data_IF_431961603474
#
_entry.id   IF_431961603474
#
_cell.length_a   1.000
_cell.length_b   1.000
_cell.length_c   1.000
_cell.angle_alpha   90.00
_cell.angle_beta   90.00
_cell.angle_gamma   90.00
#
_symmetry.space_group_name_H-M   'P 1'
#
loop_
_entity.id
_entity.type
_entity.pdbx_description
1 polymer ?
#
# COMPACT_ATOMS: atom_id res chain seq x y z
N UNK A 1 -1.54 -3.69 19.58
CA UNK A 1 -2.51 -2.69 19.97
C UNK A 1 -1.79 -1.35 20.63
N UNK A 2 -2.00 -0.44 19.93
CA UNK A 2 -1.69 1.15 20.20
C UNK A 2 -2.85 2.20 20.52
N UNK A 3 -2.37 2.86 21.76
CA UNK A 3 -3.86 3.60 22.49
C UNK A 3 -3.13 4.50 23.26
N UNK A 4 -3.97 5.28 24.18
CA UNK A 4 -3.22 6.39 24.63
C UNK A 4 -3.43 7.55 24.19
N UNK A 5 -3.37 8.63 24.93
CA UNK A 5 -3.20 10.11 25.42
C UNK A 5 -2.52 10.58 24.04
N UNK A 6 -0.64 9.86 23.88
CA UNK A 6 0.14 10.21 23.25
C UNK A 6 -0.46 10.11 21.24
N UNK A 7 -1.01 8.21 21.67
CA UNK A 7 -1.39 7.95 20.27
C UNK A 7 -2.71 8.83 19.66
N UNK A 8 -3.46 9.26 20.52
CA UNK A 8 -4.53 10.36 20.34
C UNK A 8 -3.72 11.61 19.68
N UNK A 9 -2.89 11.99 20.03
CA UNK A 9 -2.37 13.63 19.90
C UNK A 9 -1.70 13.23 18.52
N UNK A 10 -0.93 11.82 18.36
CA UNK A 10 -0.19 11.71 17.29
C UNK A 10 -1.04 11.96 16.01
N UNK A 11 -1.99 10.99 16.30
CA UNK A 11 -3.01 10.46 15.42
C UNK A 11 -3.90 12.03 14.65
N UNK A 12 -4.26 12.57 15.81
CA UNK A 12 -5.23 13.72 15.63
C UNK A 12 -6.75 13.01 15.95
N UNK A 13 -6.67 12.37 16.47
CA UNK A 13 -8.06 11.33 17.02
C UNK A 13 -8.19 11.13 17.87
N UNK A 14 -9.13 11.37 18.90
CA UNK A 14 -9.44 11.44 20.20
C UNK A 14 -10.06 9.91 20.35
N UNK A 15 -9.39 9.40 21.65
CA UNK A 15 -9.75 7.85 21.75
C UNK A 15 -8.88 6.92 20.98
N UNK A 16 -8.34 6.81 19.86
CA UNK A 16 -7.77 6.35 18.79
C UNK A 16 -7.13 5.15 19.44
N UNK A 17 -7.68 3.72 18.82
CA UNK A 17 -7.24 2.41 18.95
C UNK A 17 -7.09 1.71 17.82
N UNK A 18 -5.79 1.16 17.69
CA UNK A 18 -5.18 0.41 16.62
C UNK A 18 -4.16 -0.96 16.79
N UNK A 19 -4.60 -1.33 16.14
CA UNK A 19 -3.44 -2.66 15.75
C UNK A 19 -2.74 -1.98 14.77
N UNK A 20 -1.03 -2.40 14.85
CA UNK A 20 -0.50 -2.00 13.42
C UNK A 20 0.71 -2.42 13.45
N UNK A 21 1.29 -3.10 12.31
CA UNK A 21 2.35 -3.78 12.08
C UNK A 21 3.70 -2.61 10.49
N UNK A 22 4.04 -3.13 11.19
CA UNK A 22 5.13 -2.20 10.20
C UNK A 22 6.43 -2.78 9.35
N UNK A 23 6.20 -2.73 8.47
CA UNK A 23 7.05 -2.91 7.21
C UNK A 23 8.24 -2.54 6.62
N UNK A 24 9.47 -2.89 6.60
CA UNK A 24 10.61 -2.28 6.54
C UNK A 24 10.75 -2.69 5.20
N UNK A 25 11.16 -1.85 4.07
CA UNK A 25 11.64 -2.37 3.08
C UNK A 25 13.21 -2.67 3.10
N UNK A 26 13.87 -3.80 2.39
CA UNK A 26 14.61 -4.81 2.80
C UNK A 26 15.75 -4.00 1.87
N UNK A 27 17.12 -3.75 2.32
CA UNK A 27 18.03 -3.22 1.40
C UNK A 27 17.67 -1.69 0.67
N UNK A 28 17.12 -1.11 1.22
CA UNK A 28 17.04 0.71 1.56
C UNK A 28 17.52 1.16 2.61
N UNK A 29 18.21 2.60 1.95
CA UNK A 29 18.70 3.40 3.12
C UNK A 29 18.88 4.89 2.47
N UNK A 30 18.01 6.08 2.87
CA UNK A 30 17.63 5.52 4.56
C UNK A 30 16.92 4.46 5.21
N UNK A 31 16.17 4.10 6.06
CA UNK A 31 15.28 3.04 6.67
C UNK A 31 13.77 3.67 6.00
N UNK A 32 13.55 2.99 5.53
CA UNK A 32 11.99 3.45 4.64
C UNK A 32 11.09 2.09 5.08
N UNK A 33 9.58 2.95 5.81
CA UNK A 33 8.97 1.59 6.44
C UNK A 33 7.55 2.29 5.62
N UNK A 34 6.61 1.19 5.69
CA UNK A 34 5.09 1.12 5.31
C UNK A 34 4.35 0.61 7.08
N UNK A 35 3.43 1.63 7.36
CA UNK A 35 2.83 0.86 8.42
C UNK A 35 1.24 0.73 8.05
N UNK A 36 1.30 -0.34 8.49
CA UNK A 36 -0.48 -1.15 8.40
C UNK A 36 -1.15 -0.71 9.86
N UNK A 37 -2.08 -0.21 9.68
CA UNK A 37 -2.84 -0.08 10.79
C UNK A 37 -4.49 -0.18 11.31
N UNK A 38 -4.98 -0.85 11.84
CA UNK A 38 -6.01 -1.53 11.66
C UNK A 38 -6.95 -0.87 12.71
N UNK A 39 -8.08 -0.14 13.05
CA UNK A 39 -8.47 0.74 13.91
C UNK A 39 -9.65 -0.30 14.48
N UNK A 40 -9.48 0.10 15.92
CA UNK A 40 -10.46 -0.26 16.70
C UNK A 40 -11.78 0.62 17.14
N UNK A 41 -10.84 1.60 16.98
CA UNK A 41 -11.84 2.65 17.68
C UNK A 41 -11.26 4.04 17.07
N UNK A 42 -11.76 4.84 16.22
CA UNK A 42 -13.04 4.71 16.05
C UNK A 42 -13.44 3.89 14.75
N UNK A 43 -14.57 3.56 14.62
CA UNK A 43 -14.74 3.03 13.11
C UNK A 43 -14.00 3.04 11.86
N UNK A 44 -13.31 2.66 10.92
CA UNK A 44 -12.95 3.19 10.30
C UNK A 44 -13.68 3.37 9.03
N UNK A 45 -13.48 4.26 8.48
CA UNK A 45 -14.01 5.35 7.28
C UNK A 45 -13.80 4.80 6.20
N UNK A 46 -14.96 4.16 5.25
CA UNK A 46 -14.27 3.65 3.91
C UNK A 46 -14.40 4.97 3.12
N UNK A 47 -13.67 4.86 2.12
CA UNK A 47 -13.61 5.56 0.53
C UNK A 47 -14.06 4.87 -0.38
N UNK A 48 -15.51 5.16 -0.57
CA UNK A 48 -15.90 4.29 -2.25
C UNK A 48 -15.14 4.65 -3.43
N UNK A 49 -14.39 5.91 -3.20
CA UNK A 49 -13.59 5.93 -4.70
C UNK A 49 -11.89 5.92 -4.39
N UNK A 50 -12.13 4.72 -3.28
CA UNK A 50 -10.52 4.37 -3.11
C UNK A 50 -9.63 3.86 -4.33
N UNK A 51 -9.83 3.23 -5.15
CA UNK A 51 -9.71 2.58 -6.22
C UNK A 51 -9.32 3.38 -7.77
N UNK A 52 -9.88 4.79 -7.62
CA UNK A 52 -10.21 5.67 -8.81
C UNK A 52 -9.24 6.37 -8.95
N UNK A 53 -8.42 6.21 -9.45
CA UNK A 53 -6.37 7.31 -9.87
C UNK A 53 -6.75 8.72 -10.50
N UNK A 54 -8.16 8.78 -10.63
CA UNK A 54 -8.08 10.18 -11.06
C UNK A 54 -8.54 11.10 -9.45
N UNK A 55 -8.77 10.75 -8.14
CA UNK A 55 -9.37 10.99 -7.34
C UNK A 55 -8.26 11.65 -7.03
N UNK A 56 -8.51 13.38 -6.50
CA UNK A 56 -7.43 14.19 -5.33
C UNK A 56 -6.78 13.64 -4.15
N UNK A 57 -5.84 13.95 -3.97
CA UNK A 57 -5.13 13.15 -2.71
C UNK A 57 -4.13 12.09 -3.44
N UNK A 58 -3.65 10.98 -2.23
CA UNK A 58 -3.14 10.47 -2.28
C UNK A 58 -3.56 8.89 -3.15
N UNK A 59 -3.22 8.26 -3.94
CA UNK A 59 -3.83 7.53 -4.88
C UNK A 59 -3.21 5.80 -4.97
N UNK A 60 -2.12 5.56 -4.63
CA UNK A 60 -1.40 4.84 -4.95
C UNK A 60 0.11 4.75 -4.88
N UNK A 61 1.00 3.91 -4.26
CA UNK A 61 2.34 3.54 -4.03
C UNK A 61 2.70 3.02 -4.87
N UNK A 62 4.42 3.08 -5.48
CA UNK A 62 4.68 2.48 -6.15
C UNK A 62 6.13 1.74 -5.62
N UNK A 63 6.22 0.58 -5.56
CA UNK A 63 6.99 -0.34 -5.71
C UNK A 63 8.12 -0.87 -6.79
N UNK A 64 9.67 -0.34 -6.65
CA UNK A 64 10.64 -0.76 -8.04
C UNK A 64 10.96 -2.31 -6.91
N UNK A 65 11.08 -3.24 -8.34
CA UNK A 65 11.93 -4.69 -8.04
C UNK A 65 12.30 -5.03 -9.15
N UNK A 66 13.41 -6.04 -9.04
CA UNK A 66 14.03 -6.65 -9.81
C UNK A 66 13.85 -7.49 -10.69
N UNK A 67 12.40 -8.34 -10.54
CA UNK A 67 12.19 -9.10 -11.92
C UNK A 67 10.81 -9.24 -11.59
N UNK A 68 10.01 -8.06 -11.98
CA UNK A 68 8.44 -8.15 -12.45
C UNK A 68 7.75 -8.96 -12.80
N UNK A 69 7.85 -10.01 -13.66
CA UNK A 69 7.08 -11.41 -13.55
C UNK A 69 7.44 -12.13 -12.74
N UNK A 70 8.44 -12.33 -12.08
CA UNK A 70 8.45 -13.32 -10.79
C UNK A 70 7.58 -13.10 -10.07
N UNK A 71 7.32 -11.54 -9.77
CA UNK A 71 6.48 -10.89 -8.23
C UNK A 71 5.15 -11.27 -8.88
N UNK A 72 5.26 -10.68 -9.84
CA UNK A 72 3.81 -10.94 -10.48
C UNK A 72 3.33 -12.55 -10.39
N UNK A 73 3.83 -13.34 -10.66
CA UNK A 73 4.11 -14.52 -10.88
C UNK A 73 3.77 -15.59 -9.19
N UNK A 74 4.72 -14.30 -8.20
CA UNK A 74 4.14 -15.13 -6.92
C UNK A 74 2.81 -14.31 -5.94
N UNK A 75 2.74 -13.10 -6.63
CA UNK A 75 1.55 -12.92 -6.16
C UNK A 75 0.04 -13.27 -6.40
N UNK A 76 0.39 -13.90 -7.85
CA UNK A 76 -0.96 -14.28 -8.76
C UNK A 76 -1.46 -15.81 -7.44
N UNK A 77 -0.24 -16.66 -7.57
CA UNK A 77 -0.33 -18.23 -6.44
C UNK A 77 -1.32 -17.20 -5.50
N UNK A 78 -0.64 -16.25 -4.95
CA UNK A 78 -1.54 -15.73 -3.81
C UNK A 78 -2.70 -15.16 -3.93
N UNK A 79 -3.34 -15.37 -4.76
CA UNK A 79 -4.74 -15.06 -5.06
C UNK A 79 -4.69 -12.96 -5.32
N UNK A 80 -3.48 -11.97 -5.08
CA UNK A 80 -3.77 -10.81 -5.76
C UNK A 80 -4.25 -10.80 -7.23
N UNK A 81 -5.15 -9.72 -7.10
CA UNK A 81 -5.83 -9.37 -8.58
C UNK A 81 -4.43 -8.34 -9.44
N UNK A 82 -4.41 -8.31 -10.26
CA UNK A 82 -4.11 -7.49 -11.34
C UNK A 82 -5.00 -6.39 -11.92
N UNK A 83 -5.28 -5.19 -11.88
CA UNK A 83 -5.72 -4.46 -12.47
C UNK A 83 -5.81 -4.37 -13.82
N UNK A 84 -4.15 -4.66 -14.29
CA UNK A 84 -3.99 -4.66 -15.85
C UNK A 84 -2.99 -6.03 -16.07
N UNK A 85 -2.54 -6.00 -17.33
CA UNK A 85 -1.18 -6.93 -17.77
C UNK A 85 -0.28 -6.00 -17.84
N UNK A 86 1.16 -6.97 -17.08
CA UNK A 86 2.38 -6.29 -17.56
C UNK A 86 2.36 -5.54 -18.26
N UNK A 87 2.31 -3.90 -18.44
CA UNK A 87 2.85 -3.03 -19.60
C UNK A 87 4.22 -2.58 -19.99
N UNK A 88 4.89 -1.96 -21.01
CA UNK A 88 6.29 -1.50 -21.54
C UNK A 88 5.62 -0.08 -21.10
N UNK A 89 5.74 1.17 -19.81
CA UNK A 89 5.23 2.75 -20.60
C UNK A 89 6.91 3.19 -20.11
N UNK A 90 7.30 3.89 -20.87
CA UNK A 90 8.55 4.88 -20.81
C UNK A 90 9.48 4.06 -20.96
N UNK A 91 10.16 4.14 -19.53
CA UNK A 91 11.61 3.46 -19.10
C UNK A 91 11.91 2.13 -18.35
N UNK A 92 10.10 1.44 -18.40
CA UNK A 92 10.04 0.58 -17.33
C UNK A 92 8.92 -0.28 -17.22
N UNK A 93 8.50 -1.26 -17.22
CA UNK A 93 7.79 -2.60 -16.87
C UNK A 93 6.70 -1.92 -15.90
N UNK A 94 5.40 -2.19 -15.89
CA UNK A 94 4.70 -1.59 -14.52
C UNK A 94 3.21 -2.76 -14.48
N UNK A 95 3.00 -2.51 -13.89
CA UNK A 95 1.19 -3.36 -13.38
C UNK A 95 0.97 -2.62 -12.05
N UNK A 96 -0.80 -2.42 -12.12
CA UNK A 96 -1.31 -2.26 -11.26
C UNK A 96 -1.90 -3.40 -10.28
N UNK A 97 -1.72 -3.56 -9.00
CA UNK A 97 -2.36 -4.47 -8.42
C UNK A 97 -3.54 -3.72 -7.73
N UNK A 98 -4.62 -4.26 -7.19
CA UNK A 98 -5.75 -4.29 -5.89
C UNK A 98 -4.96 -4.66 -4.34
N UNK A 99 -4.15 -4.15 -3.86
CA UNK A 99 -4.00 -3.95 -2.54
C UNK A 99 -5.06 -3.67 -1.64
N UNK A 100 -4.26 -4.01 -0.04
CA UNK A 100 -5.79 -4.05 1.13
C UNK A 100 -6.73 -2.79 0.61
N UNK A 101 -8.05 -3.19 1.17
CA UNK A 101 -8.87 -2.32 0.74
C UNK A 101 -9.14 -1.52 0.06
N UNK A 102 -8.93 -1.88 -1.13
CA UNK A 102 -9.00 -1.47 -2.64
C UNK A 102 -7.43 -0.06 -3.29
N UNK A 103 -7.07 0.07 -1.85
CA UNK A 103 -5.85 0.45 -2.39
C UNK A 103 -5.10 0.17 -3.87
N UNK A 104 -4.76 1.03 -4.71
CA UNK A 104 -3.72 0.42 -5.82
C UNK A 104 -2.58 0.39 -5.69
N UNK A 105 -1.57 -0.57 -5.89
CA UNK A 105 -0.24 -0.76 -5.48
C UNK A 105 0.53 -0.91 -7.16
N UNK A 106 1.23 -0.05 -7.28
CA UNK A 106 2.21 -0.47 -8.84
C UNK A 106 3.15 -1.55 -8.11
N UNK A 107 3.83 -1.93 -9.25
CA UNK A 107 5.36 -2.65 -9.22
C UNK A 107 5.82 -2.15 -10.83
N UNK A 108 6.84 -1.56 -10.56
CA UNK A 108 7.37 -1.62 -11.75
C UNK A 108 8.79 -2.41 -11.74
N UNK A 109 9.70 -2.35 -13.02
CA UNK A 109 11.03 -2.92 -13.23
C UNK A 109 11.61 -2.01 -13.89
N UNK A 110 12.52 -1.20 -13.61
CA UNK A 110 13.22 0.11 -14.54
C UNK A 110 14.19 -0.61 -15.35
N UNK A 111 14.15 -0.45 -16.73
CA UNK A 111 15.36 -0.65 -17.48
C UNK A 111 16.49 -0.43 -17.48
#
# INVERSE_FOLDING_TARGET
MIKGPQFSTYMGVDGIEAEHVTLTLVNVSPRTEVQLLKYRHPNPVPDPAIGNLTRLGFNHVCFAVDDLEAEVARLKAKGVQLRNEVMHFHNRKLVFLSGPEGVTVELAEWD
#
